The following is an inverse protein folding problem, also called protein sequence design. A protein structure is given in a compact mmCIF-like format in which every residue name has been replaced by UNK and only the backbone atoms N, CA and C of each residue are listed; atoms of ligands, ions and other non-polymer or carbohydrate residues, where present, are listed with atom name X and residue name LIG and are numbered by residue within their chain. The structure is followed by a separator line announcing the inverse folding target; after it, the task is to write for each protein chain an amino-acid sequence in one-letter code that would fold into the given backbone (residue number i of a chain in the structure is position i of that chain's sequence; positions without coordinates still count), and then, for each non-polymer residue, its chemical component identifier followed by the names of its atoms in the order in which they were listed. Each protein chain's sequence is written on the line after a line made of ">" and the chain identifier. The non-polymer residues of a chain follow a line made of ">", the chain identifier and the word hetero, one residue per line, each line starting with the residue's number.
data_IF_930650230664
#
_entry.id   IF_930650230664
#
_cell.length_a   1.000
_cell.length_b   1.000
_cell.length_c   1.000
_cell.angle_alpha   90.00
_cell.angle_beta   90.00
_cell.angle_gamma   90.00
#
_symmetry.space_group_name_H-M   'P 1'
#
loop_
_entity.id
_entity.type
_entity.pdbx_description
1 polymer ?
#
# COMPACT_ATOMS: atom_id res chain seq x y z
N UNK A 1 9.71 -16.05 19.11
CA UNK A 1 11.49 -15.49 19.81
C UNK A 1 11.32 -13.96 20.40
N UNK A 2 11.40 -13.34 21.44
CA UNK A 2 11.31 -12.17 21.79
C UNK A 2 12.38 -11.39 21.26
N UNK A 3 13.37 -11.30 21.06
CA UNK A 3 14.71 -10.91 20.35
C UNK A 3 14.75 -10.46 18.92
N UNK A 4 13.63 -10.78 18.34
CA UNK A 4 13.39 -10.83 16.93
C UNK A 4 12.91 -9.45 16.25
N UNK A 5 13.81 -8.74 15.27
CA UNK A 5 13.61 -7.43 15.27
C UNK A 5 13.37 -7.16 13.45
N UNK A 6 13.14 -8.24 13.10
CA UNK A 6 12.96 -7.82 11.72
C UNK A 6 12.39 -9.27 11.30
N UNK A 7 11.30 -9.40 10.46
CA UNK A 7 10.51 -10.65 9.73
C UNK A 7 10.03 -10.62 8.85
N UNK A 8 10.47 -10.83 7.51
CA UNK A 8 9.79 -11.01 6.25
C UNK A 8 8.69 -12.23 5.99
N UNK A 9 7.54 -12.54 5.96
CA UNK A 9 7.05 -13.10 5.50
C UNK A 9 5.63 -12.74 4.48
N UNK A 10 6.80 -13.04 3.30
CA UNK A 10 5.75 -12.91 1.63
C UNK A 10 4.83 -13.95 0.86
N UNK A 11 4.05 -13.74 0.52
CA UNK A 11 2.74 -15.06 -0.58
C UNK A 11 2.85 -15.51 0.22
N UNK A 12 2.57 -16.05 1.50
CA UNK A 12 2.35 -17.06 1.83
C UNK A 12 0.95 -17.13 2.45
N UNK A 13 0.07 -18.46 2.02
CA UNK A 13 -1.43 -19.00 2.49
C UNK A 13 -1.53 -19.01 3.56
N UNK A 14 -0.60 -19.46 4.57
CA UNK A 14 -1.03 -19.89 5.87
C UNK A 14 -0.71 -18.79 6.74
N UNK A 15 -0.18 -17.73 5.94
CA UNK A 15 -0.22 -16.76 7.26
C UNK A 15 -1.91 -15.87 7.48
N UNK A 16 -2.22 -16.43 8.21
CA UNK A 16 -4.03 -15.86 8.79
C UNK A 16 -3.73 -14.52 10.16
N UNK A 17 -5.17 -14.12 9.85
CA UNK A 17 -4.89 -13.30 11.25
C UNK A 17 -4.63 -13.84 12.79
N UNK A 18 -4.66 -15.66 13.17
CA UNK A 18 -4.64 -16.20 13.79
C UNK A 18 -2.83 -16.40 14.18
N UNK A 19 -2.24 -16.75 12.92
CA UNK A 19 -0.64 -16.57 12.77
C UNK A 19 0.00 -15.45 13.17
N UNK A 20 -0.24 -14.55 12.57
CA UNK A 20 -0.37 -12.81 12.99
C UNK A 20 -0.31 -12.49 14.36
N UNK A 21 -1.81 -13.00 15.24
CA UNK A 21 -1.73 -12.61 16.67
C UNK A 21 -0.76 -13.50 17.30
N UNK A 22 -0.43 -14.89 16.92
CA UNK A 22 0.81 -15.83 17.76
C UNK A 22 2.00 -14.97 17.71
N UNK A 23 2.22 -14.62 16.34
CA UNK A 23 3.64 -13.79 15.92
C UNK A 23 4.08 -12.44 16.72
N UNK A 24 2.96 -11.53 17.04
CA UNK A 24 3.26 -9.95 17.38
C UNK A 24 2.97 -10.18 18.88
N UNK A 25 2.59 -11.25 19.60
CA UNK A 25 2.65 -11.37 21.09
C UNK A 25 3.52 -12.42 21.36
N UNK A 26 4.43 -13.13 20.12
CA UNK A 26 6.02 -13.42 20.59
C UNK A 26 7.01 -12.81 20.12
N UNK A 27 6.99 -11.18 19.61
CA UNK A 27 8.16 -10.51 18.90
C UNK A 27 7.69 -9.30 19.55
N UNK A 28 8.06 -8.80 21.01
CA UNK A 28 8.06 -7.47 21.17
C UNK A 28 8.32 -6.40 20.53
N UNK A 29 9.83 -7.03 20.59
CA UNK A 29 11.25 -6.11 19.73
C UNK A 29 11.16 -6.16 18.20
N UNK A 30 9.96 -6.56 17.95
CA UNK A 30 9.84 -6.20 16.26
C UNK A 30 10.09 -4.97 15.50
N UNK A 31 10.89 -4.64 14.92
CA UNK A 31 11.39 -2.88 14.11
C UNK A 31 10.77 -3.14 13.08
N UNK A 32 10.90 -4.38 12.04
CA UNK A 32 10.73 -4.41 10.99
C UNK A 32 9.62 -5.32 10.49
N UNK A 33 8.62 -5.39 9.47
CA UNK A 33 7.75 -6.22 9.51
C UNK A 33 7.39 -6.39 7.69
N UNK A 34 7.83 -7.33 6.90
CA UNK A 34 7.12 -7.35 5.64
C UNK A 34 6.10 -8.58 5.23
N UNK A 35 4.65 -8.38 5.59
CA UNK A 35 3.30 -9.10 5.10
C UNK A 35 3.16 -8.97 3.65
N UNK A 36 3.68 -8.91 2.42
CA UNK A 36 3.26 -8.52 1.38
C UNK A 36 2.74 -9.98 1.09
N UNK A 37 1.78 -9.62 0.09
CA UNK A 37 0.52 -10.44 -0.35
C UNK A 37 0.35 -11.47 0.35
N UNK A 38 0.21 -11.15 1.55
CA UNK A 38 -0.70 -12.24 2.65
C UNK A 38 -2.04 -11.59 2.33
N UNK A 39 -2.71 -12.21 1.83
CA UNK A 39 -4.48 -11.64 1.62
C UNK A 39 -5.29 -12.14 2.77
N UNK A 40 -5.08 -13.39 3.38
CA UNK A 40 -5.86 -14.33 4.75
C UNK A 40 -5.57 -13.15 5.80
N UNK A 41 -4.45 -11.95 5.87
CA UNK A 41 -4.22 -10.55 6.63
C UNK A 41 -5.49 -9.61 6.89
N UNK A 42 -5.95 -9.45 8.15
CA UNK A 42 -6.74 -7.97 7.83
C UNK A 42 -6.09 -6.71 8.35
N UNK A 43 -7.48 -5.57 8.56
CA UNK A 43 -6.82 -5.25 9.30
C UNK A 43 -6.72 -5.01 11.00
N UNK A 44 -7.63 -6.06 11.41
CA UNK A 44 -7.23 -6.83 12.81
C UNK A 44 -5.91 -7.20 13.48
N UNK A 45 -5.07 -7.98 12.09
CA UNK A 45 -4.11 -8.61 12.19
C UNK A 45 -2.85 -7.27 12.43
N UNK A 46 -3.32 -5.99 11.83
CA UNK A 46 -2.63 -5.14 11.83
C UNK A 46 -2.70 -4.12 13.55
N UNK A 47 -3.84 -4.63 14.09
CA UNK A 47 -4.11 -3.78 14.91
C UNK A 47 -3.43 -4.50 16.40
N UNK A 48 -3.36 -5.85 16.28
CA UNK A 48 -2.54 -7.24 16.94
C UNK A 48 -0.73 -6.62 16.88
N UNK A 49 -0.65 -6.14 15.59
CA UNK A 49 0.82 -5.83 15.61
C UNK A 49 1.34 -4.57 16.10
N UNK A 50 0.42 -3.76 16.01
CA UNK A 50 0.49 -2.08 16.22
C UNK A 50 0.78 -2.41 18.04
N UNK A 51 0.08 -3.02 18.47
CA UNK A 51 -0.28 -2.99 19.98
C UNK A 51 0.82 -4.11 20.46
N UNK A 52 1.19 -4.85 20.06
CA UNK A 52 2.55 -5.49 20.29
C UNK A 52 3.57 -5.16 20.00
N UNK A 53 4.09 -4.77 19.21
CA UNK A 53 5.42 -4.39 18.55
C UNK A 53 5.43 -2.96 18.55
N UNK A 54 5.51 -2.02 19.60
CA UNK A 54 5.52 -1.19 19.50
C UNK A 54 6.67 -0.46 19.26
N UNK A 55 7.56 -1.06 19.13
CA UNK A 55 8.99 -0.89 18.33
C UNK A 55 8.88 -0.53 16.98
N UNK A 56 7.91 -0.98 16.33
CA UNK A 56 7.72 -1.16 14.78
C UNK A 56 8.04 0.20 13.68
N UNK A 57 9.27 0.00 13.29
CA UNK A 57 9.83 1.13 12.48
C UNK A 57 9.58 0.59 10.86
N UNK A 58 9.36 -0.13 10.66
CA UNK A 58 9.27 -0.14 8.85
C UNK A 58 8.29 -1.55 8.78
N UNK A 59 7.51 -1.17 8.30
CA UNK A 59 6.00 -1.82 7.81
C UNK A 59 5.74 -2.03 6.30
N UNK A 60 5.79 -3.41 6.14
CA UNK A 60 5.34 -3.41 4.10
C UNK A 60 4.13 -4.27 4.16
N UNK A 61 3.13 -3.81 3.57
CA UNK A 61 1.77 -4.42 3.55
C UNK A 61 1.25 -4.28 2.02
N UNK A 62 2.24 -4.57 1.03
CA UNK A 62 2.01 -5.06 -0.40
C UNK A 62 0.83 -5.53 -0.38
N UNK A 63 -0.32 -4.94 -1.42
CA UNK A 63 -0.56 -6.11 -2.37
C UNK A 63 -0.78 -6.18 -3.92
N UNK A 64 -0.79 -7.38 -4.57
CA UNK A 64 -0.78 -7.76 -5.76
C UNK A 64 -1.76 -6.79 -6.60
N UNK A 65 -0.98 -6.17 -7.92
CA UNK A 65 -1.53 -5.37 -9.13
C UNK A 65 -2.68 -5.66 -9.17
N UNK A 66 -3.60 -5.22 -8.97
CA UNK A 66 -5.72 -5.44 -9.00
C UNK A 66 -5.63 -4.77 -10.38
N UNK A 67 -5.40 -3.96 -10.81
CA UNK A 67 -5.58 -3.06 -12.10
C UNK A 67 -5.30 -3.97 -13.02
N UNK A 68 -4.08 -5.26 -13.24
CA UNK A 68 -4.22 -6.23 -14.37
C UNK A 68 -3.87 -7.96 -13.44
N UNK A 69 -4.77 -8.09 -13.50
CA UNK A 69 -4.97 -9.76 -12.67
C UNK A 69 -4.23 -10.83 -13.84
N UNK A 70 -4.15 -10.04 -14.99
CA UNK A 70 -3.12 -11.34 -15.82
C UNK A 70 -1.81 -11.49 -15.44
N UNK A 71 -1.47 -10.85 -14.54
CA UNK A 71 -0.03 -11.04 -14.27
C UNK A 71 0.09 -12.17 -12.84
N UNK A 72 -1.09 -12.24 -12.82
CA UNK A 72 -1.34 -13.06 -11.14
C UNK A 72 -2.00 -14.53 -11.44
N UNK A 73 -2.72 -14.48 -12.66
CA UNK A 73 -3.89 -15.57 -12.96
C UNK A 73 -2.83 -16.86 -13.48
N UNK A 74 -3.23 -18.02 -12.52
CA UNK A 74 -2.40 -19.34 -12.48
C UNK A 74 -1.19 -19.76 -11.69
N UNK A 75 -0.85 -18.17 -11.23
CA UNK A 75 0.06 -18.24 -10.13
C UNK A 75 -0.16 -17.99 -8.85
N UNK A 76 -1.17 -17.88 -8.49
CA UNK A 76 -2.08 -16.93 -7.25
C UNK A 76 -3.52 -17.78 -7.08
N UNK A 77 -3.86 -18.34 -6.28
CA UNK A 77 -5.11 -19.55 -5.85
C UNK A 77 -6.29 -18.53 -6.26
N UNK A 78 -7.11 -18.27 -7.40
CA UNK A 78 -8.17 -17.51 -7.49
C UNK A 78 -9.27 -17.19 -6.34
N UNK A 79 -9.48 -17.98 -5.27
CA UNK A 79 -9.78 -17.51 -3.98
C UNK A 79 -9.25 -16.13 -3.53
N UNK A 80 -7.75 -15.85 -3.87
CA UNK A 80 -7.22 -14.46 -3.69
C UNK A 80 -7.54 -13.68 -4.07
N UNK A 81 -7.34 -13.83 -5.37
CA UNK A 81 -7.90 -12.85 -6.46
C UNK A 81 -9.29 -12.38 -6.32
N UNK A 82 -10.05 -13.03 -5.67
CA UNK A 82 -11.62 -13.26 -5.50
C UNK A 82 -11.50 -12.42 -3.90
N UNK A 83 -11.04 -12.80 -3.12
CA UNK A 83 -11.04 -12.46 -1.59
C UNK A 83 -10.54 -10.88 -1.63
N UNK A 84 -11.62 -9.97 -2.06
CA UNK A 84 -11.43 -8.43 -2.07
C UNK A 84 -12.47 -8.10 -0.88
N UNK A 85 -12.69 -7.40 -0.05
CA UNK A 85 -11.68 -6.34 0.08
C UNK A 85 -10.46 -6.63 1.66
N UNK A 86 -9.31 -6.39 2.06
CA UNK A 86 -9.17 -5.60 3.03
C UNK A 86 -8.96 -4.16 2.23
N UNK A 87 -10.34 -3.42 2.92
CA UNK A 87 -10.62 -2.16 3.00
C UNK A 87 -9.64 -1.64 3.19
N UNK A 88 -9.07 -0.74 2.36
CA UNK A 88 -7.58 -0.05 2.36
C UNK A 88 -7.78 1.31 3.50
N UNK A 89 -8.65 2.07 3.45
CA UNK A 89 -8.85 3.01 4.59
C UNK A 89 -8.86 2.19 5.87
N UNK A 90 -9.74 1.32 6.25
CA UNK A 90 -9.50 0.34 7.91
C UNK A 90 -8.10 0.11 8.21
N UNK A 91 -7.34 -0.82 7.04
CA UNK A 91 -6.04 -0.82 7.26
C UNK A 91 -5.58 0.60 7.67
N UNK A 92 -5.54 1.40 6.99
CA UNK A 92 -5.21 3.21 6.92
C UNK A 92 -5.63 3.67 8.46
N UNK A 93 -6.57 3.68 8.76
CA UNK A 93 -7.18 3.46 10.45
C UNK A 93 -6.29 3.06 11.75
N UNK A 94 -6.28 1.84 11.05
CA UNK A 94 -5.54 0.75 12.04
C UNK A 94 -4.07 1.51 12.18
N UNK A 95 -3.68 1.49 11.34
CA UNK A 95 -1.82 2.27 11.04
C UNK A 95 -1.69 2.66 11.72
N UNK A 96 -2.78 4.23 11.45
CA UNK A 96 -2.32 5.38 11.75
C UNK A 96 -2.47 5.53 13.66
N UNK A 97 -3.43 4.37 14.26
CA UNK A 97 -3.69 4.69 15.64
C UNK A 97 -2.92 4.00 16.00
N UNK A 98 -2.34 2.88 15.62
CA UNK A 98 -1.58 2.02 16.82
C UNK A 98 -0.21 1.73 16.11
N UNK A 99 0.20 2.39 15.08
CA UNK A 99 1.97 2.44 14.63
C UNK A 99 2.22 4.11 14.22
N UNK A 100 2.16 4.80 15.50
CA UNK A 100 2.61 6.46 15.33
C UNK A 100 4.45 6.53 14.90
N UNK A 101 4.91 5.22 15.25
CA UNK A 101 6.62 5.55 15.49
C UNK A 101 7.17 5.14 13.87
N UNK A 102 6.44 4.72 12.73
CA UNK A 102 6.76 4.23 11.69
C UNK A 102 7.40 5.79 11.20
N UNK A 103 8.39 5.26 10.48
CA UNK A 103 9.08 6.33 9.59
C UNK A 103 9.22 5.34 7.98
N UNK A 104 9.02 3.74 7.96
CA UNK A 104 8.97 3.39 6.41
C UNK A 104 7.60 2.67 6.46
N UNK A 105 6.69 3.07 5.37
CA UNK A 105 5.83 2.33 5.02
C UNK A 105 5.23 2.15 3.83
N UNK A 106 4.94 0.75 3.11
CA UNK A 106 5.03 0.56 1.79
C UNK A 106 3.27 0.37 1.71
N UNK A 107 2.76 0.44 1.09
CA UNK A 107 1.21 0.05 1.09
C UNK A 107 0.87 0.23 -0.53
N UNK A 108 1.91 -0.63 -1.40
CA UNK A 108 1.77 -0.34 -3.11
C UNK A 108 0.73 -1.53 -3.35
N UNK A 109 -0.27 -0.78 -4.47
CA UNK A 109 -1.56 -1.78 -4.94
C UNK A 109 -2.66 -1.21 -3.65
N UNK A 110 -2.36 -0.71 -2.41
CA UNK A 110 -3.59 -0.74 -2.02
C UNK A 110 -5.34 0.07 -2.46
N UNK A 111 -5.86 -0.27 -1.77
CA UNK A 111 -7.36 0.51 -1.98
C UNK A 111 -7.82 1.78 -1.41
N UNK A 112 -6.51 2.27 -0.68
CA UNK A 112 -6.49 3.37 0.07
C UNK A 112 -7.00 4.42 -0.62
N UNK A 113 -7.96 5.11 -0.54
CA UNK A 113 -8.71 6.65 -0.71
C UNK A 113 -7.70 7.72 0.13
N UNK A 114 -8.32 8.96 -0.46
CA UNK A 114 -8.07 9.98 0.17
C UNK A 114 -8.25 10.10 1.62
N UNK A 115 -9.25 9.69 2.05
CA UNK A 115 -9.67 9.85 3.64
C UNK A 115 -8.99 9.10 4.28
N UNK A 116 -8.45 7.75 3.68
CA UNK A 116 -7.34 6.32 4.31
C UNK A 116 -6.30 7.29 4.45
N UNK A 117 -5.50 8.03 3.29
CA UNK A 117 -4.49 8.47 2.88
C UNK A 117 -4.04 9.35 4.24
N UNK A 118 -5.63 10.36 4.21
CA UNK A 118 -5.16 11.17 5.38
C UNK A 118 -5.10 11.16 6.71
N UNK A 119 -5.60 9.64 7.07
CA UNK A 119 -5.58 9.34 8.62
C UNK A 119 -4.30 8.76 8.81
N UNK A 120 -3.33 8.45 7.74
CA UNK A 120 -2.09 7.79 7.65
C UNK A 120 -0.95 9.47 8.26
N UNK A 121 -1.55 10.55 7.24
CA UNK A 121 -0.75 11.36 7.34
C UNK A 121 -0.78 11.82 8.77
N UNK A 122 -1.90 12.06 9.50
CA UNK A 122 -2.41 12.48 10.80
C UNK A 122 -1.85 11.58 11.73
N UNK A 123 -1.75 10.46 11.68
CA UNK A 123 -1.28 9.31 12.49
C UNK A 123 0.22 9.45 12.65
N UNK A 124 0.83 8.96 11.35
CA UNK A 124 1.97 8.78 11.64
C UNK A 124 3.24 10.27 10.80
N UNK A 125 3.45 11.10 12.22
CA UNK A 125 3.82 11.99 11.65
C UNK A 125 5.63 11.78 11.42
N UNK A 126 6.06 10.54 11.42
CA UNK A 126 7.46 10.37 11.72
C UNK A 126 7.92 9.50 10.37
N UNK A 127 7.14 9.48 9.60
CA UNK A 127 7.43 8.72 8.40
C UNK A 127 8.20 10.08 7.59
N UNK A 128 9.66 9.26 6.93
CA UNK A 128 10.51 9.35 6.53
C UNK A 128 10.36 8.47 4.89
N UNK A 129 9.90 7.31 4.88
CA UNK A 129 9.78 6.78 3.40
C UNK A 129 8.04 6.66 3.11
N UNK A 130 7.29 6.62 2.13
CA UNK A 130 5.79 6.19 1.84
C UNK A 130 5.60 5.63 0.22
N UNK A 131 5.56 5.00 0.08
CA UNK A 131 5.39 4.21 -1.03
C UNK A 131 3.96 3.39 -1.47
N UNK A 132 3.35 4.67 -2.34
CA UNK A 132 1.81 4.32 -2.46
C UNK A 132 1.71 3.49 -4.02
N UNK A 133 3.32 3.12 -4.85
CA UNK A 133 2.99 2.46 -5.88
C UNK A 133 1.81 1.93 -6.24
N UNK A 134 1.11 2.10 -7.49
CA UNK A 134 0.30 1.55 -8.08
C UNK A 134 -1.63 1.90 -6.73
N UNK A 135 -1.50 2.60 -6.20
CA UNK A 135 -2.44 2.92 -5.31
C UNK A 135 -3.30 3.81 -6.39
N UNK A 136 -4.61 3.20 -6.98
CA UNK A 136 -5.12 4.16 -8.23
C UNK A 136 -6.33 4.69 -7.45
N UNK A 137 -6.52 4.35 -6.36
CA UNK A 137 -8.01 5.57 -5.72
C UNK A 137 -7.68 6.94 -5.60
N UNK A 138 -6.14 7.32 -5.58
CA UNK A 138 -5.94 8.45 -5.11
C UNK A 138 -5.76 9.87 -5.69
N UNK A 139 -6.05 10.65 -5.55
CA UNK A 139 -6.11 12.02 -6.36
C UNK A 139 -4.71 12.71 -6.17
N UNK A 140 -4.40 13.35 -7.48
CA UNK A 140 -3.21 14.44 -6.76
C UNK A 140 -2.76 15.51 -6.19
N UNK A 141 -4.74 15.94 -5.61
CA UNK A 141 -4.69 16.86 -4.26
C UNK A 141 -4.17 16.45 -3.16
N UNK A 142 -5.10 14.93 -2.70
CA UNK A 142 -4.40 14.41 -1.68
C UNK A 142 -2.68 13.73 -1.31
N UNK A 143 -2.75 13.33 -2.56
CA UNK A 143 -0.74 13.34 -2.46
C UNK A 143 -0.28 14.30 -2.44
N UNK A 144 -0.60 16.01 -2.92
CA UNK A 144 0.30 17.52 -2.91
C UNK A 144 -0.41 17.20 -1.10
N UNK A 145 -1.66 17.24 -0.18
CA UNK A 145 -1.81 17.18 1.19
C UNK A 145 -0.73 16.12 1.98
N UNK A 146 -0.61 15.12 1.53
CA UNK A 146 0.38 14.27 2.01
C UNK A 146 1.78 14.69 2.29
N UNK A 147 2.13 15.01 1.08
CA UNK A 147 3.72 15.45 0.76
C UNK A 147 3.92 16.77 1.80
N UNK A 148 2.70 17.95 1.76
CA UNK A 148 3.05 19.01 2.52
C UNK A 148 2.56 18.36 4.21
N UNK A 149 1.76 17.19 4.90
CA UNK A 149 1.50 17.12 6.01
C UNK A 149 2.84 16.28 6.56
N UNK A 150 3.15 15.70 5.32
CA UNK A 150 4.19 14.47 5.93
C UNK A 150 5.80 15.21 6.08
N UNK A 151 6.37 15.97 7.22
CA UNK A 151 7.40 16.92 7.10
C UNK A 151 8.77 16.48 7.40
N UNK A 152 8.60 15.38 8.00
CA UNK A 152 9.85 14.45 7.79
C UNK A 152 10.50 13.68 6.44
N UNK A 153 9.37 13.96 5.45
CA UNK A 153 9.14 12.64 4.59
C UNK A 153 10.69 12.86 3.39
N UNK A 154 11.38 12.02 3.35
CA UNK A 154 12.90 12.04 2.34
C UNK A 154 12.42 11.00 0.89
N UNK A 155 11.40 9.95 0.92
CA UNK A 155 11.21 9.18 -0.09
C UNK A 155 9.57 9.70 -0.25
N UNK A 156 9.39 9.64 -1.12
CA UNK A 156 7.69 9.62 -1.77
C UNK A 156 7.53 9.46 -2.63
N UNK A 157 7.12 7.50 -2.88
CA UNK A 157 6.61 7.12 -4.75
C UNK A 157 5.16 7.65 -4.50
N UNK A 158 5.02 8.12 -5.55
CA UNK A 158 3.55 8.43 -6.31
C UNK A 158 3.24 7.16 -6.65
N UNK A 159 1.73 6.81 -6.61
CA UNK A 159 1.28 6.40 -7.70
C UNK A 159 1.71 6.54 -9.35
N UNK A 160 2.15 4.94 -9.53
CA UNK A 160 2.40 5.13 -11.04
C UNK A 160 1.64 4.09 -11.85
N UNK A 161 0.79 4.43 -12.44
CA UNK A 161 -0.06 3.34 -13.47
C UNK A 161 0.48 3.04 -14.71
N UNK A 162 2.01 2.35 -14.88
CA UNK A 162 2.54 1.65 -16.13
C UNK A 162 1.29 1.04 -16.64
N UNK A 163 0.99 1.40 -17.46
CA UNK A 163 0.20 0.47 -18.39
C UNK A 163 1.33 -0.09 -19.28
N UNK A 164 1.61 -1.27 -19.59
CA UNK A 164 2.73 -1.72 -20.57
C UNK A 164 2.16 -1.10 -21.64
N UNK A 165 2.58 -0.95 -23.16
CA UNK A 165 1.89 -0.86 -24.34
C UNK A 165 1.59 -2.23 -25.04
N UNK A 166 1.57 -3.68 -24.28
CA UNK A 166 1.28 -4.91 -24.25
C UNK A 166 0.05 -5.16 -24.38
N UNK A 167 -0.68 -4.42 -23.27
CA UNK A 167 -2.15 -4.10 -23.31
C UNK A 167 -2.83 -3.81 -24.33
N UNK A 168 -2.17 -3.09 -25.16
CA UNK A 168 -2.47 -2.88 -27.14
C UNK A 168 -2.24 -4.31 -27.88
N UNK A 169 -2.77 -5.23 -27.33
CA UNK A 169 -3.12 -6.15 -28.34
C UNK A 169 -4.04 -5.61 -29.53
N UNK A 170 -3.77 -5.21 -30.28
CA UNK A 170 -4.35 -5.18 -31.44
C UNK A 170 -5.59 -6.25 -31.87
N UNK A 171 -6.78 -5.43 -31.04
CA UNK A 171 -8.22 -5.90 -31.91
C UNK A 171 -8.74 -4.44 -32.37
N UNK A 172 -8.61 -4.56 -33.44
CA UNK A 172 -9.14 -3.55 -34.69
C UNK A 172 -10.54 -3.13 -34.05
N UNK A 173 -11.14 -2.01 -33.87
CA UNK A 173 -12.40 -1.12 -34.11
C UNK A 173 -12.68 -0.72 -32.39
N UNK A 174 -12.92 -0.02 -31.65
CA UNK A 174 -12.88 1.71 -32.62
C UNK A 174 -13.11 2.78 -31.29
N UNK A 175 -12.90 4.05 -31.72
CA UNK A 175 -13.26 5.29 -31.30
C UNK A 175 -12.38 5.59 -29.77
N UNK A 176 -11.13 6.17 -29.76
CA UNK A 176 -10.44 6.99 -29.74
C UNK A 176 -10.59 8.38 -29.67
N UNK A 177 -10.92 9.05 -28.94
CA UNK A 177 -11.17 10.42 -29.02
C UNK A 177 -11.90 10.62 -27.70
N UNK A 178 -11.41 11.31 -26.43
CA UNK A 178 -11.02 12.49 -25.75
C UNK A 178 -11.25 12.35 -24.67
N UNK A 179 -9.60 12.64 -24.05
CA UNK A 179 -9.54 14.08 -23.34
C UNK A 179 -8.19 14.05 -23.41
N UNK A 180 -7.01 14.54 -23.94
CA UNK A 180 -5.51 15.51 -23.51
C UNK A 180 -5.51 16.35 -23.84
N UNK A 181 -6.28 17.52 -23.33
CA UNK A 181 -5.86 18.94 -23.84
C UNK A 181 -5.69 19.65 -22.38
N UNK A 182 -5.13 19.48 -21.58
CA UNK A 182 -5.05 20.34 -20.44
C UNK A 182 -3.15 20.88 -20.56
N UNK A 183 -2.69 20.36 -20.94
CA UNK A 183 -1.43 20.58 -20.98
C UNK A 183 -0.68 21.55 -21.61
N UNK A 184 -1.14 22.35 -22.73
CA UNK A 184 -0.26 22.94 -23.75
C UNK A 184 -0.05 24.11 -23.25
N UNK A 185 0.89 24.36 -22.19
CA UNK A 185 1.78 25.68 -21.95
C UNK A 185 2.38 26.54 -23.32
N UNK A 186 1.85 27.59 -24.02
CA UNK A 186 2.53 28.22 -24.45
C UNK A 186 3.93 28.78 -23.65
N UNK A 187 5.01 28.96 -24.49
CA UNK A 187 6.09 29.71 -24.10
C UNK A 187 7.08 28.90 -25.66
N UNK A 188 7.55 30.07 -26.19
CA UNK A 188 8.54 29.99 -27.24
C UNK A 188 8.27 30.30 -28.79
N UNK A 189 7.62 31.10 -29.27
CA UNK A 189 8.46 31.98 -30.05
C UNK A 189 9.59 32.08 -31.38
N UNK A 190 8.84 32.20 -32.62
CA UNK A 190 9.30 33.54 -33.49
C UNK A 190 8.63 35.25 -33.60
#
# INVERSE_FOLDING_TARGET
>A
SPELRALSIKSSPNVTDLSISKMAASCPMLAELDISFCYNVSHESLKLIGHNCRNLKVLRRNLLNWLDPSQHRGIIPAEYLNSVPQNGDEEAAVIAKFMPNLVHLDLRFSKLSPNGLKLIVEGCTKLEILDLFGCANLTSRALQDAAEGLKNLKVFTRPNFYIPRSVFHTERYGHWRLYDERFQTNVFQI
#
